data_IF_719131891000
#
_entry.id   IF_719131891000
#
_cell.length_a   1.000
_cell.length_b   1.000
_cell.length_c   1.000
_cell.angle_alpha   90.00
_cell.angle_beta   90.00
_cell.angle_gamma   90.00
#
_symmetry.space_group_name_H-M   'P 1'
#
loop_
_entity.id
_entity.type
_entity.pdbx_description
1 polymer ?
#
# COMPACT_ATOMS: atom_id res chain seq x y z
N UNK A 1 -1.87 15.81 -1.80
CA UNK A 1 -1.80 15.69 -0.32
C UNK A 1 -1.63 17.18 0.02
N UNK A 2 -1.49 18.35 -0.67
CA UNK A 2 -1.60 19.52 -0.33
C UNK A 2 -2.44 20.52 0.49
N UNK A 3 -3.40 19.87 0.00
CA UNK A 3 -4.54 20.37 0.74
C UNK A 3 -4.95 19.70 2.13
N UNK A 4 -4.31 18.54 2.24
CA UNK A 4 -4.56 17.90 3.61
C UNK A 4 -4.36 18.72 5.12
N UNK A 5 -3.27 19.28 5.48
CA UNK A 5 -2.38 20.16 6.48
C UNK A 5 -3.71 21.20 5.83
N UNK A 6 -3.68 22.16 5.36
CA UNK A 6 -4.69 23.09 6.00
C UNK A 6 -6.27 22.74 5.85
N UNK A 7 -6.88 21.33 5.40
CA UNK A 7 -7.92 21.09 5.64
C UNK A 7 -8.24 19.94 6.98
N UNK A 8 -7.20 19.81 7.66
CA UNK A 8 -6.90 19.31 8.76
C UNK A 8 -6.34 20.45 10.09
N UNK A 9 -5.80 21.31 9.98
CA UNK A 9 -5.43 22.30 10.99
C UNK A 9 -5.79 23.94 10.09
N UNK A 10 -7.01 23.86 10.33
CA UNK A 10 -7.33 25.41 9.20
C UNK A 10 -7.16 26.58 9.61
N UNK A 11 -6.45 26.41 10.84
CA UNK A 11 -5.85 27.28 11.45
C UNK A 11 -4.45 27.46 11.55
N UNK A 12 -3.68 26.23 11.09
CA UNK A 12 -2.18 26.40 10.82
C UNK A 12 -1.73 25.93 11.93
N UNK A 13 -2.51 25.34 12.87
CA UNK A 13 -2.41 24.50 14.58
C UNK A 13 -1.33 23.52 14.91
N UNK A 14 -1.25 23.17 13.43
CA UNK A 14 0.11 21.63 13.24
C UNK A 14 0.08 21.36 11.69
N UNK A 15 1.50 21.22 11.86
CA UNK A 15 2.40 20.25 10.15
C UNK A 15 2.34 19.40 10.24
N UNK A 16 2.68 18.50 8.79
CA UNK A 16 2.61 17.25 8.44
C UNK A 16 4.03 17.42 8.25
N UNK A 17 4.71 16.40 9.10
CA UNK A 17 5.49 16.28 9.17
C UNK A 17 6.49 14.77 8.18
N UNK A 18 5.78 14.08 8.18
CA UNK A 18 6.09 13.04 7.60
C UNK A 18 4.47 12.21 6.86
N UNK A 19 4.67 11.47 5.62
CA UNK A 19 3.68 10.78 5.25
C UNK A 19 3.77 8.93 4.88
N UNK A 20 2.82 8.84 5.50
CA UNK A 20 2.84 7.06 5.71
C UNK A 20 1.78 6.31 5.17
N UNK A 21 1.91 5.75 4.38
CA UNK A 21 1.21 5.04 2.82
C UNK A 21 0.94 3.34 3.67
N UNK A 22 0.23 2.89 3.38
CA UNK A 22 -0.45 1.19 3.69
C UNK A 22 -1.61 1.07 2.46
N UNK A 23 -1.72 -0.21 2.00
CA UNK A 23 -2.74 -0.65 1.38
C UNK A 23 -2.82 -1.62 0.99
N UNK A 24 -3.90 -2.50 0.93
CA UNK A 24 -4.50 -3.79 0.40
C UNK A 24 -4.47 -4.16 -0.89
N UNK A 25 -3.82 -5.13 -1.25
CA UNK A 25 -3.97 -5.99 -2.80
C UNK A 25 -4.19 -4.70 -3.92
N UNK A 26 -5.20 -5.28 -5.15
CA UNK A 26 -5.14 -4.58 -6.46
C UNK A 26 -6.91 -3.85 -6.87
N UNK A 27 -7.58 -4.12 -5.63
CA UNK A 27 -8.85 -3.40 -6.06
C UNK A 27 -9.67 -3.47 -5.03
N UNK A 28 -10.02 -1.79 -5.09
CA UNK A 28 -10.60 -1.21 -4.06
C UNK A 28 -9.82 -0.30 -2.88
N UNK A 29 -8.80 -1.41 -2.77
CA UNK A 29 -7.36 -1.02 -1.62
C UNK A 29 -6.15 -1.38 -2.45
N UNK A 30 -5.47 -1.11 -1.48
CA UNK A 30 -4.27 -0.23 -2.61
C UNK A 30 -3.35 -0.63 -2.57
N UNK A 31 -2.55 -2.09 -2.92
CA UNK A 31 -0.88 -1.89 -2.57
C UNK A 31 -0.74 -1.66 -3.61
N UNK A 32 -0.82 -1.42 -4.91
CA UNK A 32 -0.24 -0.88 -5.86
C UNK A 32 -0.34 0.44 -5.70
N UNK A 33 -1.41 1.66 -5.51
CA UNK A 33 -1.17 3.05 -5.36
C UNK A 33 -0.30 3.11 -4.02
N UNK A 34 0.18 2.54 -3.01
CA UNK A 34 0.90 2.31 -2.39
C UNK A 34 2.52 2.43 -3.05
N UNK A 35 2.71 1.47 -3.72
CA UNK A 35 3.58 1.23 -4.62
C UNK A 35 4.05 2.72 -5.63
N UNK A 36 3.32 3.18 -6.10
CA UNK A 36 2.38 3.93 -7.13
C UNK A 36 3.25 4.63 -6.40
N UNK A 37 2.49 5.36 -5.52
CA UNK A 37 3.38 6.81 -4.05
C UNK A 37 4.31 6.23 -4.08
N UNK A 38 4.73 5.45 -3.54
CA UNK A 38 6.34 5.22 -2.79
C UNK A 38 7.53 5.90 -4.05
N UNK A 39 7.38 5.30 -5.07
CA UNK A 39 7.65 5.46 -6.48
C UNK A 39 8.20 7.13 -7.02
N UNK A 40 6.12 7.48 -7.32
CA UNK A 40 6.56 9.12 -7.72
C UNK A 40 6.31 10.48 -6.79
N UNK A 41 5.73 10.34 -5.49
CA UNK A 41 5.82 11.19 -4.04
C UNK A 41 6.91 10.95 -3.60
N UNK A 42 7.98 12.20 -3.56
CA UNK A 42 9.14 12.41 -2.53
C UNK A 42 8.58 12.36 -1.10
N UNK A 43 7.35 13.16 -0.75
CA UNK A 43 7.06 13.06 0.43
C UNK A 43 6.54 11.82 1.14
N UNK A 44 6.47 10.76 0.32
CA UNK A 44 5.92 9.49 1.13
C UNK A 44 7.19 8.84 1.56
N UNK A 45 7.47 8.76 2.38
CA UNK A 45 8.64 8.12 2.94
C UNK A 45 9.11 6.40 3.46
N UNK A 46 7.39 6.51 3.97
CA UNK A 46 7.07 4.79 4.45
C UNK A 46 6.20 4.54 4.10
N UNK A 47 6.44 3.46 3.54
CA UNK A 47 5.20 2.48 2.82
C UNK A 47 4.87 0.90 3.64
N UNK A 48 4.02 0.58 3.34
CA UNK A 48 3.67 -0.87 3.93
C UNK A 48 2.58 -1.31 2.64
N UNK A 49 3.02 -1.76 1.56
CA UNK A 49 2.42 -2.77 0.91
C UNK A 49 1.87 -3.97 0.60
N UNK A 50 0.38 -4.18 1.44
CA UNK A 50 0.32 -5.79 1.80
C UNK A 50 -0.77 -6.85 0.81
N UNK A 51 -0.01 -7.41 0.13
CA UNK A 51 -0.41 -8.29 -0.84
C UNK A 51 -0.36 -7.40 -2.08
N UNK A 52 0.32 -6.49 -2.75
CA UNK A 52 0.27 -5.92 -3.58
C UNK A 52 1.80 -6.39 -4.21
N UNK A 53 2.00 -5.78 -5.44
CA UNK A 53 3.31 -5.96 -6.19
C UNK A 53 3.70 -4.73 -6.48
N UNK A 54 5.03 -4.49 -6.62
CA UNK A 54 5.59 -2.89 -7.10
C UNK A 54 4.65 -2.78 -9.02
N UNK A 55 4.68 -1.61 -9.15
CA UNK A 55 4.46 -0.92 -10.80
C UNK A 55 5.20 -1.63 -11.51
N UNK A 56 6.67 -1.94 -11.23
CA UNK A 56 7.20 -2.59 -11.96
C UNK A 56 7.07 -3.45 -12.70
N UNK A 57 6.36 -4.80 -11.74
CA UNK A 57 5.66 -5.55 -12.09
C UNK A 57 4.36 -6.01 -12.57
N UNK A 58 3.78 -4.75 -12.91
CA UNK A 58 2.61 -4.53 -13.38
C UNK A 58 2.24 -5.42 -14.73
N UNK A 59 3.09 -5.04 -15.74
CA UNK A 59 2.82 -5.66 -16.95
C UNK A 59 2.84 -7.09 -17.14
N UNK A 60 3.78 -7.77 -16.15
CA UNK A 60 4.07 -9.27 -15.92
C UNK A 60 2.84 -9.84 -15.57
N UNK A 61 2.23 -9.42 -14.43
CA UNK A 61 0.77 -10.18 -13.62
C UNK A 61 -0.26 -9.99 -14.25
N UNK A 62 -0.39 -8.58 -14.79
CA UNK A 62 -1.88 -8.19 -15.10
C UNK A 62 -2.04 -8.86 -16.62
N UNK A 63 -0.50 -9.22 -17.36
CA UNK A 63 -0.73 -10.03 -18.35
C UNK A 63 -0.98 -11.46 -17.89
N UNK A 64 -0.30 -11.79 -17.26
CA UNK A 64 -0.57 -13.48 -16.87
C UNK A 64 -2.10 -13.66 -16.28
N UNK A 65 -2.92 -12.36 -15.58
CA UNK A 65 -4.06 -12.91 -15.20
C UNK A 65 -5.26 -12.29 -16.83
N UNK A 66 -5.19 -11.42 -17.21
CA UNK A 66 -6.04 -11.13 -18.71
C UNK A 66 -5.75 -12.51 -19.65
N UNK A 67 -4.96 -13.29 -19.73
CA UNK A 67 -4.86 -14.35 -20.21
C UNK A 67 -5.45 -15.97 -19.43
N UNK A 68 -5.33 -15.67 -18.45
CA UNK A 68 -5.70 -16.65 -17.39
C UNK A 68 -7.38 -17.02 -17.91
N UNK A 69 -7.83 -15.26 -17.97
CA UNK A 69 -9.53 -14.77 -17.68
C UNK A 69 -9.66 -15.17 -19.85
N UNK A 70 -8.76 -15.40 -20.62
CA UNK A 70 -8.90 -15.94 -22.13
C UNK A 70 -8.98 -14.61 -22.37
N UNK A 71 -8.57 -13.47 -22.16
CA UNK A 71 -8.75 -12.35 -22.37
C UNK A 71 -7.36 -11.83 -23.15
N UNK A 72 -7.26 -11.77 -24.25
CA UNK A 72 -6.35 -11.13 -25.11
C UNK A 72 -5.15 -10.11 -24.25
N UNK A 73 -4.24 -10.07 -25.01
CA UNK A 73 -3.16 -9.07 -24.18
C UNK A 73 -3.14 -8.12 -25.35
N UNK A 74 -3.87 -7.94 -26.51
CA UNK A 74 -3.46 -6.85 -27.35
C UNK A 74 -4.69 -5.70 -27.84
N UNK A 75 -4.97 -5.10 -28.65
CA UNK A 75 -5.90 -4.42 -29.16
C UNK A 75 -7.28 -5.10 -29.81
N UNK A 76 -8.24 -4.21 -29.15
CA UNK A 76 -8.47 -3.03 -28.57
C UNK A 76 -8.60 -3.40 -27.05
N UNK A 77 -8.24 -4.66 -26.50
CA UNK A 77 -8.20 -4.60 -24.99
C UNK A 77 -7.16 -4.13 -23.88
N UNK A 78 -6.28 -4.17 -24.87
CA UNK A 78 -4.80 -2.93 -24.13
C UNK A 78 -4.22 -2.67 -25.28
N UNK A 79 -5.25 -1.19 -25.62
CA UNK A 79 -4.72 -0.55 -26.64
C UNK A 79 -3.53 -0.13 -26.50
N UNK A 80 -2.62 0.47 -27.45
CA UNK A 80 -1.35 0.91 -27.51
C UNK A 80 -0.91 2.03 -26.82
N UNK A 81 -2.25 3.26 -26.65
CA UNK A 81 -2.34 4.59 -25.57
C UNK A 81 -2.19 3.86 -24.29
N UNK A 82 -2.65 2.94 -23.96
CA UNK A 82 -2.60 2.02 -22.28
C UNK A 82 -0.99 2.00 -22.20
N UNK A 83 -0.29 1.45 -23.39
CA UNK A 83 0.83 0.64 -22.90
C UNK A 83 1.60 1.42 -22.47
N UNK A 84 1.83 2.53 -22.88
CA UNK A 84 2.69 4.04 -22.90
C UNK A 84 2.54 4.12 -21.57
N UNK A 85 1.47 3.84 -20.75
CA UNK A 85 1.57 4.47 -19.28
C UNK A 85 2.02 2.81 -18.66
N UNK A 86 1.57 1.84 -18.83
CA UNK A 86 1.56 0.68 -17.92
C UNK A 86 3.03 0.13 -18.51
N UNK A 87 3.64 0.44 -19.23
CA UNK A 87 5.11 -0.27 -20.02
C UNK A 87 6.08 0.93 -20.36
N UNK A 88 6.41 1.66 -19.05
CA UNK A 88 7.15 2.75 -19.70
C UNK A 88 8.55 2.55 -19.78
N UNK A 89 9.54 3.07 -20.58
CA UNK A 89 10.86 3.59 -20.43
C UNK A 89 11.36 3.05 -19.33
N UNK A 90 11.87 2.34 -18.62
CA UNK A 90 12.43 2.06 -16.91
C UNK A 90 14.13 3.02 -17.14
N UNK A 91 14.63 3.50 -16.26
CA UNK A 91 15.89 4.28 -16.78
C UNK A 91 15.98 3.37 -14.73
N UNK A 92 17.30 2.36 -14.64
CA UNK A 92 17.79 1.73 -13.48
C UNK A 92 17.99 2.56 -12.73
N UNK A 93 18.89 4.25 -13.16
CA UNK A 93 19.34 5.11 -11.95
C UNK A 93 18.48 5.95 -11.62
N UNK A 94 17.13 6.34 -12.01
CA UNK A 94 16.35 7.09 -11.96
C UNK A 94 15.44 6.87 -11.19
N UNK A 95 15.06 5.01 -11.33
CA UNK A 95 14.23 4.51 -10.24
C UNK A 95 14.80 4.02 -8.95
N UNK A 96 16.27 3.99 -8.96
CA UNK A 96 16.87 3.86 -7.66
C UNK A 96 16.88 5.55 -6.82
N UNK A 97 17.12 6.27 -7.36
CA UNK A 97 16.74 7.51 -7.25
C UNK A 97 15.63 8.25 -6.28
N UNK A 98 14.37 7.35 -6.62
CA UNK A 98 12.96 7.44 -6.28
C UNK A 98 12.81 6.57 -5.16
N UNK A 99 13.43 5.20 -5.05
CA UNK A 99 13.50 4.35 -3.92
C UNK A 99 14.40 4.58 -2.64
N UNK A 100 15.55 4.94 -3.11
CA UNK A 100 16.47 5.18 -2.15
C UNK A 100 16.41 5.68 -0.81
N UNK A 101 16.41 5.68 0.26
CA UNK A 101 16.08 6.08 1.95
C UNK A 101 15.05 6.12 2.32
N UNK A 102 13.81 5.39 1.80
CA UNK A 102 12.56 5.13 1.99
C UNK A 102 12.79 3.79 3.06
N UNK A 103 11.82 3.48 3.38
CA UNK A 103 11.40 2.97 4.46
C UNK A 103 9.78 1.68 4.39
N UNK A 104 10.62 0.64 3.79
CA UNK A 104 9.08 -0.07 3.14
C UNK A 104 8.92 -1.52 3.73
N UNK A 105 7.87 -1.81 3.88
CA UNK A 105 7.49 -3.32 4.33
C UNK A 105 6.92 -3.49 3.04
N UNK A 106 7.13 -4.90 2.71
CA UNK A 106 6.06 -5.62 1.81
C UNK A 106 5.92 -7.10 2.26
N UNK A 107 4.65 -6.89 2.54
CA UNK A 107 4.35 -8.50 2.94
C UNK A 107 2.87 -9.11 1.76
N UNK A 108 3.56 -10.39 1.55
CA UNK A 108 2.50 -10.92 0.42
C UNK A 108 2.98 -12.94 1.26
N UNK A 109 1.01 -13.77 0.97
CA UNK A 109 1.13 -14.96 0.75
C UNK A 109 2.04 -15.51 0.19
N UNK A 110 2.56 -16.75 0.45
CA UNK A 110 2.81 -17.57 -0.49
C UNK A 110 2.01 -18.36 -1.40
N UNK A 111 1.84 -18.84 -1.24
CA UNK A 111 0.00 -19.23 -2.15
C UNK A 111 -1.50 -18.80 -2.30
N UNK A 112 -0.74 -17.26 -2.79
CA UNK A 112 -1.34 -16.26 -3.59
C UNK A 112 -1.53 -16.57 -5.14
N UNK A 113 -2.61 -17.14 -5.10
CA UNK A 113 -3.05 -17.19 -6.72
C UNK A 113 -3.70 -15.99 -7.56
N UNK A 114 -4.14 -14.93 -7.11
CA UNK A 114 -4.67 -13.53 -7.50
C UNK A 114 -3.20 -12.51 -7.83
N UNK A 115 -2.54 -12.24 -6.92
CA UNK A 115 -1.03 -11.39 -7.07
C UNK A 115 0.19 -12.30 -6.32
N UNK A 116 0.85 -13.42 -7.83
CA UNK A 116 1.52 -14.31 -6.71
C UNK A 116 2.66 -13.61 -6.81
N UNK A 117 3.14 -13.85 -5.14
CA UNK A 117 4.62 -13.03 -5.32
C UNK A 117 5.63 -13.41 -6.28
N UNK A 118 5.93 -14.64 -6.76
CA UNK A 118 6.80 -14.85 -7.92
C UNK A 118 6.73 -13.93 -9.02
N UNK A 119 5.74 -13.18 -9.20
CA UNK A 119 5.84 -12.67 -10.70
C UNK A 119 6.04 -11.19 -10.69
N UNK A 120 6.32 -10.49 -9.33
CA UNK A 120 7.13 -9.40 -8.42
C UNK A 120 8.58 -10.09 -8.36
N UNK A 121 8.68 -10.91 -7.55
CA UNK A 121 9.85 -11.18 -6.61
C UNK A 121 11.49 -10.55 -7.14
N UNK A 122 11.62 -10.57 -8.62
CA UNK A 122 12.72 -9.44 -9.26
C UNK A 122 12.75 -8.25 -9.10
N UNK A 123 11.61 -7.75 -9.01
CA UNK A 123 11.46 -6.34 -8.85
C UNK A 123 11.71 -6.01 -7.33
N UNK A 124 10.86 -6.90 -6.38
CA UNK A 124 10.60 -6.50 -5.04
C UNK A 124 12.08 -6.37 -4.72
N UNK A 125 13.38 -7.61 -5.08
CA UNK A 125 13.84 -8.07 -4.44
C UNK A 125 15.22 -6.47 -5.56
N UNK A 126 15.42 -6.01 -6.59
CA UNK A 126 15.83 -4.87 -6.72
C UNK A 126 15.15 -3.65 -6.04
N UNK A 127 13.92 -3.48 -5.83
CA UNK A 127 14.06 -2.32 -4.97
C UNK A 127 14.43 -2.24 -3.37
N UNK A 128 14.43 -3.86 -3.12
CA UNK A 128 15.45 -4.00 -1.71
C UNK A 128 16.49 -3.36 -1.86
N UNK A 129 17.19 -3.72 -2.86
CA UNK A 129 18.61 -3.14 -3.13
C UNK A 129 18.38 -1.91 -3.12
N UNK A 130 17.80 -1.05 -3.83
CA UNK A 130 18.14 -0.22 -3.98
C UNK A 130 17.75 1.21 -3.04
N UNK A 131 16.76 0.66 -2.13
CA UNK A 131 16.33 1.38 -0.90
C UNK A 131 17.53 1.76 -0.09
N UNK A 132 18.33 0.62 0.07
CA UNK A 132 19.43 0.30 1.38
C UNK A 132 21.15 0.27 0.28
N UNK A 133 21.00 0.40 -0.97
CA UNK A 133 22.25 1.05 -1.47
C UNK A 133 22.87 2.34 -1.22
N UNK A 134 22.12 3.09 -0.63
CA UNK A 134 22.43 4.72 0.04
C UNK A 134 22.57 4.62 0.91
N UNK A 135 23.58 4.01 1.90
CA UNK A 135 23.79 3.80 3.57
C UNK A 135 23.65 5.62 4.48
N UNK A 136 24.10 6.62 3.09
CA UNK A 136 23.72 7.85 4.12
C UNK A 136 22.13 8.32 4.04
N UNK A 137 21.28 7.81 3.36
CA UNK A 137 20.00 7.63 3.30
C UNK A 137 19.33 7.10 4.43
N UNK A 138 19.79 5.89 5.26
CA UNK A 138 19.21 5.43 6.08
C UNK A 138 17.60 4.62 5.45
N UNK A 139 17.85 4.19 4.18
CA UNK A 139 16.81 3.19 3.87
C UNK A 139 16.70 1.71 4.47
N UNK A 140 15.61 1.10 4.43
CA UNK A 140 15.14 -0.04 4.73
C UNK A 140 13.97 -0.66 3.90
N UNK A 141 13.99 -1.59 3.59
CA UNK A 141 13.29 -2.47 2.76
C UNK A 141 13.06 -3.67 3.50
N UNK A 142 12.19 -4.30 3.93
CA UNK A 142 12.12 -5.93 4.61
C UNK A 142 10.54 -6.21 3.76
N UNK A 143 11.15 -7.17 3.13
CA UNK A 143 9.89 -8.35 2.15
C UNK A 143 9.56 -9.51 3.34
N UNK A 144 8.51 -9.28 3.92
CA UNK A 144 7.50 -10.62 4.30
C UNK A 144 7.04 -11.68 3.43
N UNK A 145 6.86 -13.49 3.41
CA UNK A 145 6.65 -14.17 2.56
C UNK A 145 5.95 -15.24 4.09
N UNK A 146 4.81 -14.80 3.64
CA UNK A 146 4.26 -16.11 4.20
C UNK A 146 3.75 -17.11 4.33
N UNK A 147 4.46 -18.28 4.32
CA UNK A 147 3.77 -19.70 3.97
C UNK A 147 2.62 -20.34 4.29
N UNK A 148 1.94 -20.47 3.87
CA UNK A 148 0.57 -21.34 3.72
C UNK A 148 -0.94 -20.30 4.05
N UNK A 149 -0.28 -19.08 3.14
CA UNK A 149 -1.17 -17.98 3.07
C UNK A 149 -1.89 -17.63 1.69
N UNK A 150 -2.47 -17.54 1.21
CA UNK A 150 -3.34 -16.91 0.52
C UNK A 150 -3.58 -15.59 -0.02
N UNK A 151 -4.52 -15.54 -0.79
CA UNK A 151 -4.52 -13.95 -0.83
C UNK A 151 -5.74 -13.46 0.32
N UNK A 152 -4.71 -13.17 1.26
CA UNK A 152 -5.92 -12.75 2.37
C UNK A 152 -4.66 -11.81 3.16
N UNK A 153 -5.14 -10.12 3.41
CA UNK A 153 -4.29 -9.93 4.88
C UNK A 153 -4.67 -10.44 6.36
N UNK A 154 -3.31 -11.36 6.72
CA UNK A 154 -3.54 -12.20 7.94
C UNK A 154 -3.41 -10.96 9.09
N UNK A 155 -3.95 -11.09 10.24
CA UNK A 155 -3.67 -10.44 11.49
C UNK A 155 -2.33 -10.34 12.13
N UNK A 156 -1.51 -10.87 10.94
CA UNK A 156 0.25 -10.92 11.50
C UNK A 156 0.55 -10.27 10.17
N UNK A 157 -0.13 -9.68 9.70
CA UNK A 157 0.67 -8.64 8.23
C UNK A 157 -0.25 -7.37 8.75
N UNK A 158 -1.35 -6.87 9.59
CA UNK A 158 -1.65 -6.27 10.32
C UNK A 158 -0.75 -5.41 11.52
N UNK A 159 -0.20 -6.56 12.36
CA UNK A 159 0.55 -6.12 13.54
C UNK A 159 2.00 -5.99 13.29
N UNK A 160 2.64 -6.19 12.20
CA UNK A 160 3.59 -6.17 10.86
C UNK A 160 3.53 -4.75 10.94
N UNK A 161 2.30 -4.76 10.35
CA UNK A 161 1.93 -3.08 9.38
C UNK A 161 1.83 -1.78 10.80
N UNK A 162 1.45 -2.10 11.99
CA UNK A 162 1.19 -1.07 12.75
C UNK A 162 2.80 -1.05 13.86
N UNK A 163 3.07 -2.32 13.71
CA UNK A 163 5.08 -2.11 14.18
C UNK A 163 5.96 -1.15 13.22
N UNK A 164 5.59 -1.85 12.02
CA UNK A 164 6.35 -1.04 11.71
C UNK A 164 5.90 0.70 11.36
N UNK A 165 4.60 1.41 11.45
CA UNK A 165 4.59 2.20 11.62
C UNK A 165 5.26 2.85 12.57
N UNK A 166 5.37 2.83 13.39
CA UNK A 166 6.33 3.28 14.65
C UNK A 166 7.78 3.12 14.61
N UNK A 167 8.28 2.38 13.76
CA UNK A 167 9.71 2.51 13.68
C UNK A 167 10.23 3.58 13.52
N UNK A 168 10.90 4.25 14.96
CA UNK A 168 11.51 5.20 14.92
C UNK A 168 12.33 5.79 13.98
N UNK A 169 12.37 7.27 13.51
CA UNK A 169 13.72 7.55 12.74
C UNK A 169 14.48 7.25 14.14
N UNK A 170 15.07 6.29 13.61
CA UNK A 170 16.51 5.72 14.58
C UNK A 170 17.25 6.51 14.89
N UNK A 171 17.68 7.80 15.71
CA UNK A 171 18.86 7.77 16.48
C UNK A 171 19.17 6.28 17.19
N UNK A 172 20.92 6.31 17.13
CA UNK A 172 21.54 5.44 17.78
C UNK A 172 20.99 5.61 19.56
N UNK A 173 20.67 4.62 19.59
CA UNK A 173 20.41 4.01 21.18
C UNK A 173 19.15 4.10 21.74
N UNK A 174 18.55 2.77 21.84
CA UNK A 174 17.72 2.39 23.18
C UNK A 174 18.37 1.45 23.38
N UNK A 175 18.53 1.60 24.84
CA UNK A 175 18.60 0.38 25.87
C UNK A 175 17.40 -0.37 25.97
N UNK A 176 17.30 -1.55 26.02
CA UNK A 176 16.30 -3.08 26.49
C UNK A 176 15.71 -2.84 27.83
N UNK A 177 14.65 -2.00 27.89
CA UNK A 177 13.26 -1.96 28.72
C UNK A 177 11.94 -1.19 28.92
N UNK A 178 11.67 -0.61 27.66
CA UNK A 178 10.06 -0.19 27.19
C UNK A 178 9.52 -0.82 27.28
N UNK A 179 8.82 -1.92 27.94
CA UNK A 179 7.95 -2.59 27.94
C UNK A 179 6.89 -2.48 27.93
N UNK A 180 6.02 -1.35 28.07
CA UNK A 180 4.69 -0.46 28.92
C UNK A 180 3.82 0.01 27.90
N UNK A 181 4.49 -0.54 26.40
CA UNK A 181 3.14 -0.15 25.41
C UNK A 181 2.14 -1.41 25.15
N UNK A 182 1.14 -1.62 25.69
CA UNK A 182 0.25 -2.57 25.85
C UNK A 182 -0.53 -2.32 24.35
N UNK A 183 -0.37 -2.67 23.09
CA UNK A 183 -1.14 -3.40 22.17
C UNK A 183 -2.45 -3.68 22.71
N UNK A 184 -3.49 -3.36 22.30
CA UNK A 184 -5.22 -3.80 22.24
C UNK A 184 -4.78 -5.25 22.28
N UNK A 185 -5.51 -5.83 22.57
CA UNK A 185 -5.94 -7.55 22.45
C UNK A 185 -6.87 -7.46 21.87
N UNK A 186 -7.27 -8.82 20.70
CA UNK A 186 -8.71 -8.60 19.98
C UNK A 186 -9.60 -8.66 20.46
N UNK A 187 -10.12 -8.73 21.99
CA UNK A 187 -11.33 -8.50 23.10
C UNK A 187 -11.31 -6.73 22.60
N UNK A 188 -10.38 -5.76 23.06
CA UNK A 188 -10.34 -4.66 22.85
C UNK A 188 -10.75 -3.95 21.47
N UNK A 189 -10.67 -4.99 20.14
CA UNK A 189 -10.83 -4.39 19.12
C UNK A 189 -12.60 -5.01 18.84
N UNK A 190 -13.24 -5.78 19.82
CA UNK A 190 -14.91 -5.79 19.67
C UNK A 190 -14.97 -4.81 20.18
N UNK A 191 -15.42 -3.66 20.94
CA UNK A 191 -15.73 -2.41 21.34
C UNK A 191 -16.00 -1.65 20.11
N UNK A 192 -14.96 -1.54 19.14
CA UNK A 192 -15.26 -0.54 17.66
C UNK A 192 -16.08 -1.27 17.04
N UNK A 193 -16.40 -2.42 17.17
CA UNK A 193 -17.91 -2.85 16.48
C UNK A 193 -19.03 -2.05 16.61
N UNK A 194 -19.24 -2.26 18.34
CA UNK A 194 -20.38 -1.35 19.11
C UNK A 194 -20.41 0.03 19.05
N UNK A 195 -19.59 1.07 18.72
CA UNK A 195 -19.87 2.49 19.14
C UNK A 195 -19.58 3.31 17.27
N UNK A 196 -19.20 2.50 16.25
CA UNK A 196 -19.17 2.81 15.31
C UNK A 196 -20.35 2.25 14.18
N UNK A 197 -21.17 1.41 14.81
CA UNK A 197 -22.39 1.19 13.82
C UNK A 197 -23.76 1.13 14.70
N UNK A 198 -23.83 2.08 15.72
CA UNK A 198 -25.14 2.21 16.56
C UNK A 198 -25.62 3.63 15.95
N UNK A 199 -25.01 4.55 15.52
CA UNK A 199 -25.64 5.70 15.20
C UNK A 199 -26.67 5.25 14.05
N UNK A 200 -27.82 5.74 14.70
CA UNK A 200 -29.10 5.83 13.90
C UNK A 200 -29.11 6.95 12.84
N UNK A 201 -28.60 7.19 12.17
CA UNK A 201 -28.93 7.70 10.88
C UNK A 201 -30.50 6.73 10.10
N UNK A 202 -31.02 8.16 10.77
CA UNK A 202 -32.48 7.98 9.68
C UNK A 202 -32.01 8.28 8.06
N UNK A 203 -32.26 6.98 7.61
CA UNK A 203 -31.82 7.18 6.19
C UNK A 203 -33.20 8.16 6.03
N UNK A 204 -32.85 9.27 5.19
CA UNK A 204 -33.96 9.97 4.35
C UNK A 204 -35.06 9.06 3.12
N UNK A 205 -36.66 8.88 3.42
CA UNK A 205 -37.34 8.17 2.77
C UNK A 205 -37.08 8.26 1.59
N UNK A 206 -37.22 6.80 0.28
CA UNK A 206 -37.45 7.49 -0.36
C UNK A 206 -38.56 8.19 -1.35
N UNK A 207 -38.83 8.86 -1.42
CA UNK A 207 -39.27 9.71 -2.45
C UNK A 207 -39.43 8.78 -3.92
N UNK A 208 -40.63 8.27 -3.90
CA UNK A 208 -41.12 7.51 -5.70
C UNK A 208 -41.14 8.66 -6.27
N UNK A 209 -40.28 8.49 -7.94
CA UNK A 209 -40.57 9.16 -8.98
C UNK A 209 -41.51 8.58 -9.54
N UNK A 210 -43.14 9.01 -9.80
CA UNK A 210 -44.41 8.36 -10.13
C UNK A 210 -44.85 10.38 -10.46
N UNK A 211 -45.14 10.33 -11.93
CA UNK A 211 -45.81 11.34 -12.27
C UNK A 211 -45.46 12.52 -12.76
N UNK A 212 -45.01 13.27 -13.41
CA UNK A 212 -46.03 14.42 -14.26
C UNK A 212 -45.73 13.91 -16.13
N UNK A 213 -46.84 13.80 -16.14
CA UNK A 213 -47.00 14.13 -17.85
C UNK A 213 -47.31 15.90 -18.19
N UNK A 214 -46.66 16.31 -19.09
CA UNK A 214 -47.07 17.20 -19.67
C UNK A 214 -46.44 17.53 -20.49
#
# INVERSE_FOLDING_TARGET
MDFLGPYLFPNGEKTIESFVITGISLGENTGHVTWKLLHDDPRVQIGIPIIGLPFESFPVYLRARALSQGLKWEPPVYPPSLKSFIEPIRNPVEEQQKYGGKKILSMHGKEDRLVPYGKGERDLRQIEKWVEEDKGKGGVCAIDVQDNVGHVCSIQMLKKAVEWTWIPELPEGREEGDEDMKFPTPDDMTVWKDEYLTDDHHAPERETYHNMKC
#
